data_IF_593684573503
#
_entry.id   IF_593684573503
#
_cell.length_a   1.000
_cell.length_b   1.000
_cell.length_c   1.000
_cell.angle_alpha   90.00
_cell.angle_beta   90.00
_cell.angle_gamma   90.00
#
_symmetry.space_group_name_H-M   'P 1'
#
loop_
_entity.id
_entity.type
_entity.pdbx_description
1 polymer ?
#
# COMPACT_ATOMS: atom_id res chain seq x y z
N UNK A 1 -20.71 23.36 -27.14
CA UNK A 1 -20.71 21.99 -26.72
C UNK A 1 -20.55 22.80 -25.28
N UNK A 2 -21.57 22.39 -24.57
CA UNK A 2 -20.88 21.69 -22.85
C UNK A 2 -20.76 20.79 -22.50
N UNK A 3 -19.69 20.29 -22.32
CA UNK A 3 -19.07 19.26 -21.33
C UNK A 3 -19.59 18.88 -20.17
N UNK A 4 -20.12 18.10 -20.19
CA UNK A 4 -21.00 17.80 -18.65
C UNK A 4 -19.40 17.41 -17.53
N UNK A 5 -19.38 18.16 -16.61
CA UNK A 5 -18.96 17.45 -15.37
C UNK A 5 -19.46 16.43 -15.07
N UNK A 6 -18.48 15.32 -14.97
CA UNK A 6 -19.18 14.05 -14.21
C UNK A 6 -18.75 14.38 -12.96
N UNK A 7 -20.02 14.22 -12.22
CA UNK A 7 -19.80 14.49 -10.98
C UNK A 7 -20.14 12.79 -10.66
N UNK A 8 -18.99 12.45 -10.38
CA UNK A 8 -18.46 10.94 -9.67
C UNK A 8 -19.56 10.60 -8.33
N UNK A 9 -20.79 10.75 -8.12
CA UNK A 9 -21.27 10.20 -6.96
C UNK A 9 -20.51 9.06 -6.14
N UNK A 10 -19.89 9.28 -5.41
CA UNK A 10 -19.48 8.22 -4.33
C UNK A 10 -20.51 7.08 -3.62
N UNK A 11 -20.27 5.93 -4.50
CA UNK A 11 -21.51 5.38 -3.68
C UNK A 11 -20.92 4.79 -2.36
N UNK A 12 -22.16 4.79 -1.25
CA UNK A 12 -22.32 5.23 0.26
C UNK A 12 -21.57 3.88 0.09
N UNK A 13 -20.12 4.00 1.31
CA UNK A 13 -19.60 2.87 1.86
C UNK A 13 -20.04 2.37 2.99
N UNK A 14 -20.05 0.75 3.14
CA UNK A 14 -20.92 0.20 3.75
C UNK A 14 -20.09 -0.19 5.41
N UNK A 15 -20.39 -1.59 6.05
CA UNK A 15 -19.47 -2.04 7.22
C UNK A 15 -18.73 -3.37 6.04
N UNK A 16 -19.03 -3.96 4.68
CA UNK A 16 -18.32 -4.79 3.99
C UNK A 16 -17.45 -4.04 3.15
N UNK A 17 -16.78 -2.51 3.22
CA UNK A 17 -15.88 -1.87 3.11
C UNK A 17 -15.08 -1.95 4.24
N UNK A 18 -15.27 -2.18 5.20
CA UNK A 18 -14.35 -2.22 6.40
C UNK A 18 -14.29 -3.54 6.75
N UNK A 19 -15.05 -4.48 6.36
CA UNK A 19 -14.14 -5.49 7.00
C UNK A 19 -13.45 -5.96 5.75
N UNK A 20 -13.46 -5.62 4.80
CA UNK A 20 -12.50 -5.73 3.28
C UNK A 20 -11.49 -5.12 3.61
N UNK A 21 -11.30 -3.89 4.36
CA UNK A 21 -10.16 -2.90 4.69
C UNK A 21 -9.31 -3.64 5.70
N UNK A 22 -10.16 -4.24 6.78
CA UNK A 22 -9.15 -5.18 7.97
C UNK A 22 -8.64 -6.18 7.96
N UNK A 23 -8.92 -7.31 6.49
CA UNK A 23 -9.09 -8.57 5.80
C UNK A 23 -8.12 -8.18 5.30
N UNK A 24 -7.65 -6.88 4.64
CA UNK A 24 -6.45 -6.59 3.55
C UNK A 24 -5.25 -6.43 4.81
N UNK A 25 -5.53 -5.70 5.45
CA UNK A 25 -4.57 -4.99 6.75
C UNK A 25 -4.44 -6.57 7.27
N UNK A 26 -4.62 -7.03 7.93
CA UNK A 26 -4.74 -8.66 8.34
C UNK A 26 -3.60 -9.48 7.59
N UNK A 27 -3.92 -9.68 5.84
CA UNK A 27 -3.06 -10.15 5.56
C UNK A 27 -1.33 -9.46 5.33
N UNK A 28 -1.89 -8.46 4.99
CA UNK A 28 -0.45 -7.29 5.09
C UNK A 28 0.47 -7.88 6.16
N UNK A 29 -0.32 -7.58 7.38
CA UNK A 29 0.36 -8.03 8.59
C UNK A 29 1.06 -8.80 8.95
N UNK A 30 0.17 -10.36 8.49
CA UNK A 30 0.94 -11.66 8.78
C UNK A 30 1.84 -12.09 7.48
N UNK A 31 1.95 -11.22 6.38
CA UNK A 31 3.06 -11.32 4.95
C UNK A 31 3.92 -11.29 5.52
N UNK A 32 4.13 -9.77 5.89
CA UNK A 32 5.32 -9.13 7.15
C UNK A 32 5.46 -9.75 7.65
N UNK A 33 5.08 -10.41 8.71
CA UNK A 33 5.31 -11.74 10.33
C UNK A 33 5.89 -12.63 9.66
N UNK A 34 5.43 -13.15 8.63
CA UNK A 34 6.11 -14.69 7.68
C UNK A 34 7.53 -13.88 7.23
N UNK A 35 8.44 -13.03 7.22
CA UNK A 35 9.31 -12.63 6.53
C UNK A 35 8.97 -11.62 5.07
N UNK A 36 8.16 -11.08 4.67
CA UNK A 36 7.59 -10.94 3.62
C UNK A 36 8.49 -9.18 4.00
N UNK A 37 9.31 -8.76 3.01
CA UNK A 37 9.46 -7.18 3.05
C UNK A 37 8.71 -6.45 2.20
N UNK A 38 8.34 -5.25 3.03
CA UNK A 38 7.50 -3.99 2.23
C UNK A 38 8.08 -3.07 1.99
N UNK A 39 8.21 -2.59 0.61
CA UNK A 39 8.77 -1.37 0.05
C UNK A 39 7.71 -0.39 0.04
N UNK A 40 8.34 0.85 0.93
CA UNK A 40 6.98 1.78 0.88
C UNK A 40 8.17 2.66 0.74
N UNK A 41 7.43 4.30 0.19
CA UNK A 41 8.28 5.53 -0.06
C UNK A 41 8.82 6.05 1.06
N UNK A 42 8.50 6.39 2.27
CA UNK A 42 8.82 7.12 2.99
C UNK A 42 9.16 6.57 4.56
N UNK A 43 9.91 7.46 5.02
CA UNK A 43 9.66 7.13 6.88
C UNK A 43 8.15 7.20 7.30
N UNK A 44 7.55 7.87 7.30
CA UNK A 44 5.91 8.33 7.49
C UNK A 44 5.08 7.38 7.03
N UNK A 45 5.20 6.34 6.23
CA UNK A 45 4.30 5.31 5.45
C UNK A 45 4.85 4.10 6.55
N UNK A 46 6.03 3.93 6.83
CA UNK A 46 6.97 2.87 7.96
C UNK A 46 6.26 3.19 9.24
N UNK A 47 6.46 4.46 9.67
CA UNK A 47 6.00 4.58 11.27
C UNK A 47 4.02 4.61 11.21
N UNK A 48 3.67 4.83 10.52
CA UNK A 48 1.67 4.71 10.03
C UNK A 48 1.58 3.32 10.02
N UNK A 49 2.52 2.20 9.41
CA UNK A 49 2.38 0.81 9.06
C UNK A 49 2.82 -0.09 10.36
N UNK A 50 3.94 0.53 10.90
CA UNK A 50 4.10 0.45 12.55
C UNK A 50 2.77 0.62 13.31
N UNK A 51 2.39 1.80 13.36
CA UNK A 51 1.41 1.87 14.44
C UNK A 51 0.12 0.59 14.23
N UNK A 52 0.05 0.34 12.89
CA UNK A 52 -0.88 -1.10 12.72
C UNK A 52 -0.47 -2.26 12.65
N UNK A 53 0.67 -2.43 13.13
CA UNK A 53 1.17 -3.46 13.57
C UNK A 53 2.16 -4.42 12.65
N UNK A 54 2.80 -3.90 11.85
CA UNK A 54 3.40 -4.05 10.94
C UNK A 54 4.97 -4.48 11.51
N UNK A 55 5.54 -5.75 11.79
CA UNK A 55 6.37 -6.37 12.62
C UNK A 55 7.56 -6.97 11.75
N UNK A 56 7.76 -6.87 10.80
CA UNK A 56 8.39 -7.37 9.94
C UNK A 56 9.16 -6.54 8.83
N UNK A 57 10.06 -6.95 8.09
CA UNK A 57 11.05 -5.69 7.30
C UNK A 57 10.27 -5.25 6.62
N UNK A 58 11.29 -3.61 6.24
CA UNK A 58 11.14 -2.73 5.80
C UNK A 58 11.88 -2.09 4.80
N UNK A 59 11.51 -1.86 3.44
CA UNK A 59 12.89 -0.93 2.84
C UNK A 59 11.98 0.24 2.21
N UNK A 60 12.36 1.24 2.33
CA UNK A 60 12.47 2.62 2.42
C UNK A 60 13.09 3.12 0.90
N UNK A 61 12.26 3.37 -0.15
CA UNK A 61 12.64 4.16 -1.32
C UNK A 61 13.00 5.11 -1.45
N UNK A 62 12.62 6.06 -0.82
CA UNK A 62 13.13 7.71 -0.74
C UNK A 62 14.84 7.46 -0.41
N UNK A 63 15.20 6.07 -0.02
CA UNK A 63 16.74 6.29 0.88
C UNK A 63 17.70 5.73 -0.29
N UNK A 64 17.27 4.87 -1.97
CA UNK A 64 17.97 4.87 -2.18
C UNK A 64 17.73 4.26 -3.71
N UNK A 65 18.12 4.07 -5.03
CA UNK A 65 17.90 4.27 -6.09
C UNK A 65 16.86 2.87 -6.59
N UNK A 66 15.75 3.07 -7.46
CA UNK A 66 15.39 1.98 -7.72
C UNK A 66 16.10 0.63 -8.09
N UNK A 67 17.45 0.77 -8.63
CA UNK A 67 18.14 -0.43 -8.49
C UNK A 67 18.57 -1.04 -7.11
N UNK A 68 19.09 0.04 -6.57
CA UNK A 68 19.72 -0.34 -5.22
C UNK A 68 18.61 -0.96 -4.00
N UNK A 69 16.91 -0.61 -4.34
CA UNK A 69 15.44 -1.29 -3.63
C UNK A 69 15.95 -2.41 -4.32
N UNK A 70 15.81 -3.03 -5.48
CA UNK A 70 15.65 -4.00 -6.26
C UNK A 70 16.49 -5.16 -5.99
N UNK A 71 17.67 -4.88 -5.75
CA UNK A 71 19.27 -5.52 -5.57
C UNK A 71 19.11 -5.84 -3.90
N UNK A 72 18.96 -4.69 -3.09
CA UNK A 72 18.68 -5.09 -2.08
C UNK A 72 17.01 -6.38 -1.30
N UNK A 73 16.35 -5.46 -1.96
CA UNK A 73 15.30 -7.08 -1.98
C UNK A 73 15.58 -8.12 -2.35
N UNK A 74 16.42 -8.47 -3.68
CA UNK A 74 17.13 -9.77 -4.63
C UNK A 74 18.03 -11.01 -3.31
N UNK A 75 18.61 -9.66 -2.72
CA UNK A 75 19.74 -10.78 -1.81
C UNK A 75 19.13 -10.83 -0.36
N UNK A 76 17.92 -10.34 0.02
CA UNK A 76 17.49 -10.13 1.60
C UNK A 76 16.08 -11.33 1.56
N UNK A 77 15.89 -11.38 0.46
CA UNK A 77 13.92 -11.56 0.77
C UNK A 77 13.52 -12.45 -0.32
N UNK A 78 12.76 -12.93 -0.07
CA UNK A 78 11.89 -14.27 -0.96
C UNK A 78 10.68 -13.78 -1.30
N UNK A 79 10.52 -13.11 -0.40
CA UNK A 79 8.68 -12.72 -0.59
C UNK A 79 8.84 -10.87 -0.42
N UNK A 80 8.32 -9.56 -1.29
CA UNK A 80 8.32 -8.61 -1.41
C UNK A 80 7.11 -7.89 -1.69
N UNK A 81 6.42 -6.97 -0.82
CA UNK A 81 4.96 -6.50 -1.28
C UNK A 81 5.77 -5.05 -1.48
N UNK A 82 4.83 -4.66 -2.50
CA UNK A 82 5.55 -3.21 -2.95
C UNK A 82 3.92 -2.06 -2.58
N UNK A 83 4.56 -1.88 -1.35
CA UNK A 83 3.35 -0.81 -0.91
C UNK A 83 3.85 0.93 -1.33
N UNK A 84 3.68 1.39 -2.36
CA UNK A 84 3.27 3.00 -2.52
C UNK A 84 2.46 3.58 -2.24
N UNK A 85 2.44 5.28 -2.64
CA UNK A 85 1.06 6.08 -2.01
C UNK A 85 0.03 5.51 -3.33
N UNK A 86 -0.92 5.74 -3.35
CA UNK A 86 -1.83 5.43 -4.65
C UNK A 86 -1.89 7.20 -5.45
N UNK A 87 -1.72 7.78 -5.40
CA UNK A 87 -1.39 9.00 -6.39
C UNK A 87 -0.75 8.61 -7.51
N UNK A 88 -0.38 9.49 -8.62
CA UNK A 88 0.24 9.48 -9.74
C UNK A 88 1.83 9.15 -9.31
N UNK A 89 2.73 10.12 -8.29
CA UNK A 89 4.19 9.67 -8.51
C UNK A 89 3.91 8.39 -7.58
N UNK A 90 3.31 7.74 -6.77
CA UNK A 90 3.30 6.56 -5.99
C UNK A 90 2.85 5.47 -7.49
N UNK A 91 1.90 6.00 -8.64
CA UNK A 91 2.04 4.90 -9.56
C UNK A 91 3.14 4.91 -9.96
N UNK A 92 3.91 5.77 -10.87
CA UNK A 92 5.04 6.01 -11.03
C UNK A 92 6.69 5.16 -10.65
N UNK A 93 6.32 5.56 -9.22
CA UNK A 93 7.34 4.81 -8.60
C UNK A 93 7.04 3.11 -8.44
N UNK A 94 5.76 2.81 -8.65
CA UNK A 94 4.98 1.53 -8.19
C UNK A 94 6.17 0.57 -9.75
N UNK A 95 5.45 1.41 -10.72
CA UNK A 95 5.88 0.75 -11.98
C UNK A 95 7.51 0.90 -11.76
N UNK A 96 8.13 1.55 -11.90
CA UNK A 96 9.56 1.84 -11.61
C UNK A 96 10.34 1.06 -10.94
N UNK A 97 9.99 0.77 -9.52
CA UNK A 97 10.59 -0.43 -8.88
C UNK A 97 10.24 -1.90 -9.03
N UNK A 98 9.08 -1.74 -9.63
CA UNK A 98 8.26 -3.54 -9.91
C UNK A 98 8.96 -3.87 -11.42
N UNK A 99 9.65 -2.54 -12.29
CA UNK A 99 10.67 -3.39 -13.38
C UNK A 99 11.98 -3.28 -12.52
N UNK A 100 12.70 -2.79 -11.90
CA UNK A 100 13.92 -3.38 -11.19
C UNK A 100 13.92 -4.68 -10.41
N UNK A 101 12.55 -4.74 -9.67
CA UNK A 101 12.51 -6.17 -9.07
C UNK A 101 12.24 -7.80 -9.69
N UNK A 102 11.76 -7.39 -11.04
CA UNK A 102 11.27 -8.73 -12.31
C UNK A 102 12.90 -8.84 -12.95
N UNK A 103 13.58 -7.30 -13.01
CA UNK A 103 15.14 -7.44 -13.65
C UNK A 103 15.87 -8.37 -12.94
N UNK A 104 15.70 -8.29 -12.07
CA UNK A 104 16.62 -9.21 -10.58
C UNK A 104 16.06 -10.77 -10.17
N UNK A 105 14.76 -10.96 -10.90
CA UNK A 105 14.06 -12.52 -10.49
C UNK A 105 12.99 -12.39 -8.94
N UNK A 106 12.54 -10.95 -9.14
CA UNK A 106 11.83 -11.10 -7.71
C UNK A 106 10.46 -10.28 -8.60
N UNK A 107 9.71 -11.31 -7.97
CA UNK A 107 7.72 -10.64 -8.79
C UNK A 107 7.43 -10.31 -7.60
N UNK A 108 7.22 -9.09 -7.26
CA UNK A 108 6.41 -7.98 -6.10
C UNK A 108 5.11 -8.21 -6.12
N UNK A 109 4.15 -8.77 -5.19
CA UNK A 109 3.19 -8.56 -4.81
C UNK A 109 2.59 -7.26 -4.76
N UNK A 110 2.18 -7.35 -5.81
CA UNK A 110 0.99 -5.56 -5.67
C UNK A 110 -0.43 -5.35 -5.61
N UNK A 111 -1.18 -7.03 -5.29
CA UNK A 111 -2.53 -6.93 -5.14
C UNK A 111 -2.56 -6.48 -4.02
N UNK A 112 -1.90 -6.03 -3.22
CA UNK A 112 -2.74 -5.86 -1.75
C UNK A 112 -2.68 -4.43 -2.18
N UNK A 113 -1.39 -3.40 -2.38
CA UNK A 113 -1.96 -2.05 -2.97
C UNK A 113 -3.04 -1.84 -4.02
N UNK A 114 -3.32 -3.17 -5.02
CA UNK A 114 -4.13 -2.44 -5.96
C UNK A 114 -5.61 -2.96 -4.99
N UNK A 115 -6.17 -3.48 -4.19
CA UNK A 115 -6.72 -3.92 -3.38
C UNK A 115 -7.02 -2.81 -2.41
N UNK A 116 -6.10 -2.14 -1.61
CA UNK A 116 -5.78 -0.99 -0.79
C UNK A 116 -6.55 0.19 -1.67
N UNK A 117 -5.87 0.54 -2.68
CA UNK A 117 -5.93 1.55 -3.70
C UNK A 117 -7.56 1.79 -3.94
N UNK A 118 -8.09 0.51 -4.60
CA UNK A 118 -9.61 0.07 -4.84
C UNK A 118 -10.44 0.74 -3.95
N UNK A 119 -10.05 0.15 -2.76
CA UNK A 119 -11.40 0.73 -1.45
C UNK A 119 -10.99 1.76 -1.00
N UNK A 120 -10.03 2.72 -0.46
CA UNK A 120 -9.91 4.27 -0.03
C UNK A 120 -9.55 5.03 -1.17
N UNK A 121 -9.19 4.90 -2.14
CA UNK A 121 -8.73 5.95 -3.11
C UNK A 121 -9.29 7.11 -3.21
N UNK A 122 -10.91 7.14 -3.10
CA UNK A 122 -11.94 8.22 -2.63
C UNK A 122 -11.51 8.78 -1.56
N UNK A 123 -11.00 8.68 -0.52
CA UNK A 123 -11.12 9.12 0.69
C UNK A 123 -9.53 9.57 1.27
N UNK A 124 -8.41 8.78 1.27
CA UNK A 124 -6.96 9.10 1.04
C UNK A 124 -6.53 8.61 -0.24
N UNK A 125 -5.12 9.09 -0.33
CA UNK A 125 -4.19 8.98 -1.73
C UNK A 125 -3.27 8.36 -0.90
N UNK A 126 -2.74 8.06 0.35
CA UNK A 126 -1.36 7.76 0.90
C UNK A 126 -1.72 6.95 1.88
N UNK A 127 -0.13 6.19 1.90
CA UNK A 127 -0.62 5.01 3.02
C UNK A 127 -0.32 5.77 4.31
N UNK A 128 0.06 6.97 4.57
CA UNK A 128 0.28 7.63 6.13
C UNK A 128 -1.56 7.72 7.22
N UNK A 129 -2.22 8.08 5.83
CA UNK A 129 -3.93 8.58 5.93
C UNK A 129 -4.19 6.63 6.33
N UNK A 130 -3.92 6.21 6.07
CA UNK A 130 -4.54 4.32 6.37
C UNK A 130 -5.14 3.90 7.47
N UNK A 131 -4.16 4.52 8.36
CA UNK A 131 -4.62 4.07 10.34
C UNK A 131 -5.86 5.38 10.42
N UNK A 132 -5.75 6.19 10.51
CA UNK A 132 -6.29 7.78 10.66
C UNK A 132 -8.02 7.09 9.99
N UNK A 133 -8.01 6.63 8.96
CA UNK A 133 -8.98 6.33 8.09
C UNK A 133 -9.68 5.27 8.52
N UNK A 134 -8.64 4.25 8.51
CA UNK A 134 -9.59 2.62 9.70
C UNK A 134 -10.06 2.80 10.83
N UNK A 135 -9.58 3.76 11.65
CA UNK A 135 -10.12 4.64 12.96
C UNK A 135 -11.53 5.04 12.53
N UNK A 136 -11.75 6.13 11.77
CA UNK A 136 -12.82 6.50 11.53
C UNK A 136 -14.04 5.65 10.97
N UNK A 137 -13.88 4.56 9.90
CA UNK A 137 -14.50 3.70 9.36
C UNK A 137 -15.02 2.95 10.71
N UNK A 138 -14.41 2.34 11.54
CA UNK A 138 -14.61 1.92 13.07
C UNK A 138 -15.87 2.53 13.49
N UNK A 139 -15.70 3.45 13.89
CA UNK A 139 -16.57 4.96 14.32
C UNK A 139 -18.35 4.83 13.33
N UNK A 140 -17.90 4.50 12.41
CA UNK A 140 -18.90 4.63 11.67
C UNK A 140 -19.54 3.57 11.44
N UNK A 141 -18.74 2.28 11.14
CA UNK A 141 -19.49 1.03 10.66
C UNK A 141 -19.21 0.26 11.71
N UNK A 142 -18.35 0.05 12.64
CA UNK A 142 -17.83 -0.96 13.65
C UNK A 142 -19.50 -1.40 14.83
N UNK A 143 -19.15 -2.22 15.42
CA UNK A 143 -20.14 -3.15 15.79
C UNK A 143 -20.85 -2.40 17.00
#
# INVERSE_FOLDING_TARGET
>A
MIGGRDNQESRPKRTYDLEALEELIASLLEASGQGAAVIVEGRRDLLALRSLGLCGPVIMASRLSALDVAEDAARNYSQVILLTDWDDKGDEMCQTIGRHLRSVGIRPDGLIRSRLKSLVKKEIKDVESLGRYMERMRELYGP
#
